data_IF_158190847693
#
_entry.id   IF_158190847693
#
_cell.length_a   1.000
_cell.length_b   1.000
_cell.length_c   1.000
_cell.angle_alpha   90.00
_cell.angle_beta   90.00
_cell.angle_gamma   90.00
#
_symmetry.space_group_name_H-M   'P 1'
#
loop_
_entity.id
_entity.type
_entity.pdbx_description
1 polymer ?
#
# COMPACT_ATOMS: atom_id res chain seq x y z
N UNK A 1 -26.90 15.29 -16.01
CA UNK A 1 -26.39 13.74 -14.96
C UNK A 1 -25.35 13.03 -15.40
N UNK A 2 -24.56 13.52 -15.34
CA UNK A 2 -23.13 13.38 -15.79
C UNK A 2 -22.27 12.60 -15.88
N UNK A 3 -22.02 11.24 -16.09
CA UNK A 3 -20.81 10.60 -16.40
C UNK A 3 -20.17 9.68 -15.21
N UNK A 4 -20.40 10.43 -14.10
CA UNK A 4 -19.47 10.14 -13.01
C UNK A 4 -20.05 8.78 -11.82
N UNK A 5 -21.05 8.38 -12.05
CA UNK A 5 -21.39 7.51 -11.43
C UNK A 5 -21.19 5.97 -11.88
N UNK A 6 -20.78 5.43 -13.34
CA UNK A 6 -20.72 4.93 -14.05
C UNK A 6 -19.13 4.02 -14.16
N UNK A 7 -18.22 4.68 -13.63
CA UNK A 7 -17.22 4.58 -13.99
C UNK A 7 -16.17 4.20 -12.84
N UNK A 8 -16.54 3.35 -11.75
CA UNK A 8 -15.72 2.92 -10.74
C UNK A 8 -14.33 1.75 -11.41
N UNK A 9 -14.96 1.35 -12.59
CA UNK A 9 -13.76 -0.11 -13.13
C UNK A 9 -12.85 0.73 -13.45
N UNK A 10 -12.76 1.67 -14.42
CA UNK A 10 -11.77 2.27 -15.08
C UNK A 10 -10.61 2.70 -13.77
N UNK A 11 -10.73 3.55 -12.67
CA UNK A 11 -10.09 4.11 -11.85
C UNK A 11 -9.63 2.69 -10.71
N UNK A 12 -10.56 1.74 -10.42
CA UNK A 12 -9.96 0.48 -9.93
C UNK A 12 -9.18 -0.20 -10.57
N UNK A 13 -9.20 -0.08 -11.82
CA UNK A 13 -8.66 -1.19 -12.47
C UNK A 13 -6.87 -0.24 -12.87
N UNK A 14 -7.09 1.30 -13.04
CA UNK A 14 -5.33 1.88 -12.65
C UNK A 14 -5.08 0.80 -11.59
N UNK A 15 -5.80 1.55 -10.16
CA UNK A 15 -5.44 1.89 -9.39
C UNK A 15 -4.42 0.44 -8.84
N UNK A 16 -5.48 -1.08 -9.62
CA UNK A 16 -5.31 -2.36 -9.46
C UNK A 16 -3.65 -2.53 -10.38
N UNK A 17 -3.35 -2.23 -11.79
CA UNK A 17 -2.36 -2.11 -12.44
C UNK A 17 -1.34 -1.57 -11.98
N UNK A 18 -1.19 -0.77 -10.62
CA UNK A 18 0.14 0.36 -10.07
C UNK A 18 0.71 -0.99 -9.34
N UNK A 19 0.12 -2.22 -8.65
CA UNK A 19 0.34 -3.08 -8.34
C UNK A 19 1.43 -4.12 -9.15
N UNK A 20 0.69 -4.34 -9.99
CA UNK A 20 1.25 -4.87 -11.08
C UNK A 20 2.69 -4.55 -11.80
N UNK A 21 2.82 -2.57 -12.01
CA UNK A 21 4.03 -2.00 -12.60
C UNK A 21 5.18 -2.29 -11.52
N UNK A 22 4.96 -1.94 -10.56
CA UNK A 22 5.77 -2.07 -8.75
C UNK A 22 6.60 -3.66 -9.26
N UNK A 23 5.75 -4.31 -9.23
CA UNK A 23 6.32 -5.73 -9.25
C UNK A 23 7.18 -5.54 -10.85
N UNK A 24 6.81 -5.53 -11.55
CA UNK A 24 7.41 -5.36 -13.56
C UNK A 24 9.00 -5.07 -12.89
N UNK A 25 8.83 -3.75 -12.52
CA UNK A 25 9.63 -2.72 -12.09
C UNK A 25 10.88 -3.50 -11.26
N UNK A 26 10.26 -4.03 -9.82
CA UNK A 26 11.18 -4.75 -9.19
C UNK A 26 12.17 -6.77 -10.03
N UNK A 27 10.68 -7.28 -10.61
CA UNK A 27 11.35 -8.13 -11.32
C UNK A 27 12.48 -7.78 -12.57
N UNK A 28 12.90 -6.59 -13.15
CA UNK A 28 13.16 -5.51 -13.99
C UNK A 28 14.46 -5.00 -13.30
N UNK A 29 14.63 -4.92 -11.98
CA UNK A 29 15.62 -4.76 -11.26
C UNK A 29 15.89 -2.87 -11.09
N UNK A 30 14.65 -2.36 -10.86
CA UNK A 30 14.79 -0.95 -10.41
C UNK A 30 14.38 -0.84 -8.48
N UNK A 31 15.41 -0.27 -8.53
CA UNK A 31 15.70 0.47 -7.66
C UNK A 31 14.72 1.24 -6.67
N UNK A 32 14.03 2.06 -5.96
CA UNK A 32 13.42 2.81 -5.37
C UNK A 32 13.38 3.96 -5.65
N UNK A 33 14.94 4.53 -5.73
CA UNK A 33 15.33 5.46 -6.18
C UNK A 33 15.56 5.75 -7.14
N UNK A 34 15.61 4.87 -8.85
CA UNK A 34 14.84 4.68 -9.87
C UNK A 34 13.78 4.81 -10.43
N UNK A 35 12.43 5.10 -9.27
CA UNK A 35 11.45 5.22 -9.76
C UNK A 35 11.17 6.33 -9.65
N UNK A 36 11.38 7.00 -7.54
CA UNK A 36 10.97 8.42 -6.83
C UNK A 36 11.28 9.50 -7.73
N UNK A 37 12.16 9.30 -9.12
CA UNK A 37 12.22 10.76 -9.88
C UNK A 37 10.73 10.88 -10.90
N UNK A 38 10.61 9.51 -11.42
CA UNK A 38 9.02 9.46 -12.22
C UNK A 38 8.03 10.01 -11.59
N UNK A 39 7.62 9.58 -10.43
CA UNK A 39 7.02 9.81 -9.25
C UNK A 39 6.72 11.06 -9.14
N UNK A 40 7.66 11.86 -9.24
CA UNK A 40 7.68 13.45 -8.77
C UNK A 40 7.56 14.00 -10.26
N UNK A 41 8.18 13.51 -11.08
CA UNK A 41 7.77 14.60 -12.87
C UNK A 41 6.62 13.99 -13.14
N UNK A 42 5.68 13.61 -12.72
CA UNK A 42 3.94 12.89 -12.76
C UNK A 42 3.38 13.93 -11.55
N UNK A 43 4.10 14.11 -10.10
CA UNK A 43 3.24 14.87 -9.19
C UNK A 43 2.87 16.18 -9.59
N UNK A 44 4.01 16.72 -9.88
CA UNK A 44 4.56 17.81 -10.17
C UNK A 44 3.53 18.72 -11.11
N UNK A 45 3.06 18.26 -12.21
CA UNK A 45 2.25 18.83 -13.39
C UNK A 45 0.90 18.41 -13.14
N UNK A 46 0.44 17.16 -12.52
CA UNK A 46 -0.46 16.60 -12.14
C UNK A 46 -1.16 17.53 -11.02
N UNK A 47 -0.81 17.74 -10.01
CA UNK A 47 -1.07 18.88 -8.60
C UNK A 47 -1.13 20.30 -9.10
N UNK A 48 -0.47 20.74 -10.25
CA UNK A 48 -0.56 21.70 -10.50
C UNK A 48 -1.76 21.95 -11.65
N UNK A 49 -1.85 20.84 -12.01
CA UNK A 49 -3.29 20.94 -12.95
C UNK A 49 -4.82 21.18 -12.12
N UNK A 50 -4.34 19.92 -11.23
CA UNK A 50 -5.15 19.71 -10.12
C UNK A 50 -5.71 21.18 -9.31
N UNK A 51 -4.07 22.12 -9.42
CA UNK A 51 -4.81 23.28 -8.84
C UNK A 51 -5.11 24.40 -9.71
N UNK A 52 -5.09 24.68 -10.79
CA UNK A 52 -5.67 24.84 -11.91
C UNK A 52 -6.86 24.96 -12.34
N UNK A 53 -7.83 24.03 -12.19
CA UNK A 53 -8.71 23.52 -12.12
C UNK A 53 -9.83 24.01 -11.63
N UNK A 54 -9.48 24.22 -10.33
CA UNK A 54 -10.54 25.19 -9.14
C UNK A 54 -10.07 26.65 -9.64
N UNK A 55 -9.73 27.07 -10.59
CA UNK A 55 -9.07 28.29 -10.49
C UNK A 55 -10.24 28.98 -11.90
N UNK A 56 -10.39 27.75 -12.42
CA UNK A 56 -10.21 28.23 -14.69
C UNK A 56 -11.75 27.51 -14.90
N UNK A 57 -12.73 27.90 -15.24
CA UNK A 57 -14.10 27.05 -15.10
C UNK A 57 -13.91 26.03 -16.51
N UNK A 58 -13.36 26.75 -17.25
CA UNK A 58 -13.25 26.03 -18.68
C UNK A 58 -12.01 25.10 -18.92
N UNK A 59 -10.67 25.01 -17.92
CA UNK A 59 -9.95 24.08 -17.61
C UNK A 59 -11.00 23.08 -16.63
N UNK A 60 -11.40 23.29 -15.75
CA UNK A 60 -12.37 22.38 -15.05
C UNK A 60 -13.17 21.40 -16.00
N UNK A 61 -14.16 22.42 -16.95
CA UNK A 61 -14.63 21.53 -17.82
C UNK A 61 -13.77 20.20 -18.57
N UNK A 62 -12.59 20.87 -19.25
CA UNK A 62 -11.44 20.13 -20.17
C UNK A 62 -11.40 18.60 -19.34
N UNK A 63 -10.92 18.65 -18.05
CA UNK A 63 -10.53 18.66 -16.78
C UNK A 63 -10.92 16.74 -16.89
N UNK A 64 -12.32 17.69 -16.24
CA UNK A 64 -13.41 16.21 -15.85
C UNK A 64 -14.09 15.80 -17.07
N UNK A 65 -13.98 16.25 -18.53
CA UNK A 65 -14.03 15.77 -20.09
C UNK A 65 -13.13 14.44 -19.88
N UNK A 66 -11.77 14.48 -19.90
CA UNK A 66 -10.84 13.72 -20.22
C UNK A 66 -10.03 13.31 -19.23
N UNK A 67 -10.18 13.10 -17.48
CA UNK A 67 -10.17 12.16 -16.60
C UNK A 67 -11.22 12.05 -15.53
N UNK A 68 -12.31 12.06 -15.78
CA UNK A 68 -13.26 12.26 -15.25
C UNK A 68 -13.75 10.50 -14.84
N UNK A 69 -13.51 9.93 -15.62
CA UNK A 69 -13.69 8.63 -16.28
C UNK A 69 -12.48 7.79 -14.61
N UNK A 70 -11.64 8.47 -14.29
CA UNK A 70 -10.81 8.18 -13.31
C UNK A 70 -11.03 8.69 -11.66
N UNK A 71 -11.60 9.94 -11.89
CA UNK A 71 -12.47 10.38 -10.52
C UNK A 71 -13.32 9.53 -9.80
N UNK A 72 -13.43 10.20 -8.26
CA UNK A 72 -14.79 10.08 -7.45
C UNK A 72 -15.53 10.94 -7.79
N UNK A 73 -16.82 11.18 -7.52
CA UNK A 73 -18.29 12.65 -7.63
C UNK A 73 -17.38 12.95 -6.13
N UNK A 74 -16.74 12.73 -5.25
CA UNK A 74 -16.41 13.72 -4.35
C UNK A 74 -14.93 14.39 -4.26
N UNK A 75 -14.54 13.93 -5.67
CA UNK A 75 -12.99 14.39 -6.03
C UNK A 75 -13.64 15.95 -7.43
N UNK A 76 -15.04 15.66 -8.12
CA UNK A 76 -15.10 16.80 -8.83
C UNK A 76 -15.49 18.55 -8.19
N UNK A 77 -15.42 18.30 -6.34
CA UNK A 77 -15.09 19.64 -5.97
C UNK A 77 -14.45 19.49 -4.90
N UNK A 78 -13.42 18.80 -5.03
CA UNK A 78 -12.16 18.29 -4.22
C UNK A 78 -11.06 18.23 -4.92
N UNK A 79 -9.86 18.09 -4.05
CA UNK A 79 -8.76 17.69 -4.80
C UNK A 79 -8.98 16.47 -5.53
N UNK A 80 -7.80 16.05 -6.43
CA UNK A 80 -7.79 14.33 -6.89
C UNK A 80 -7.17 13.75 -6.17
N UNK A 81 -7.86 11.97 -5.85
CA UNK A 81 -6.99 11.45 -5.27
C UNK A 81 -5.43 11.25 -5.60
N UNK A 82 -5.36 10.81 -6.87
CA UNK A 82 -3.83 10.59 -7.91
C UNK A 82 -2.84 11.53 -6.90
N UNK A 83 -2.99 12.78 -6.50
CA UNK A 83 -1.83 13.70 -5.93
C UNK A 83 -1.24 12.44 -4.30
N UNK A 84 -2.37 12.24 -4.02
CA UNK A 84 -2.34 11.48 -2.71
C UNK A 84 -1.70 10.54 -3.52
N UNK A 85 -2.51 9.62 -3.82
CA UNK A 85 -1.09 8.30 -4.46
C UNK A 85 -0.12 8.24 -4.75
N UNK A 86 0.15 9.54 -5.49
CA UNK A 86 1.57 9.75 -5.93
C UNK A 86 2.10 9.86 -4.48
N UNK A 87 1.83 11.05 -3.69
CA UNK A 87 3.18 11.51 -2.05
C UNK A 87 2.62 10.29 -1.76
N UNK A 88 1.53 9.68 -1.35
CA UNK A 88 2.08 8.27 -0.58
C UNK A 88 2.65 7.07 -1.13
N UNK A 89 2.66 6.80 -2.32
CA UNK A 89 4.01 5.94 -2.89
C UNK A 89 5.22 6.16 -2.66
N UNK A 90 5.36 7.66 -3.24
CA UNK A 90 6.87 8.56 -3.52
C UNK A 90 7.28 8.32 -1.83
N UNK A 91 6.24 8.76 -0.92
CA UNK A 91 6.82 8.48 0.81
C UNK A 91 7.27 7.47 0.94
N UNK A 92 6.56 5.93 0.76
CA UNK A 92 6.77 4.59 0.94
C UNK A 92 7.89 4.06 0.86
N UNK A 93 8.11 4.96 -0.86
CA UNK A 93 9.30 4.19 -1.24
C UNK A 93 10.84 4.68 -1.18
N UNK A 94 10.45 6.26 -0.04
CA UNK A 94 11.44 6.70 -0.24
C UNK A 94 12.52 6.69 1.17
N UNK A 95 11.54 6.37 2.37
CA UNK A 95 11.46 6.74 3.44
C UNK A 95 11.63 4.97 4.03
N UNK A 96 11.02 4.16 3.48
CA UNK A 96 11.10 2.15 4.23
C UNK A 96 12.15 1.73 3.35
N UNK A 97 12.45 0.69 4.13
CA UNK A 97 13.29 -0.15 3.41
C UNK A 97 12.61 -0.92 2.35
N UNK A 98 13.66 -1.43 0.87
CA UNK A 98 12.65 -1.66 -0.39
C UNK A 98 12.00 -2.71 -0.53
N UNK A 99 11.70 -4.17 0.42
CA UNK A 99 10.57 -4.69 0.57
C UNK A 99 9.41 -3.66 0.97
N UNK A 100 9.43 -3.58 1.96
CA UNK A 100 8.50 -2.75 2.47
C UNK A 100 7.80 -1.71 1.79
N UNK A 101 8.75 -0.89 1.47
CA UNK A 101 8.30 0.02 0.22
C UNK A 101 7.46 -0.79 -0.78
N UNK A 102 7.99 -1.31 -1.59
CA UNK A 102 7.54 -2.03 -2.56
C UNK A 102 5.68 -3.01 -2.31
N UNK A 103 6.17 -3.40 -0.73
CA UNK A 103 4.72 -4.15 0.05
C UNK A 103 3.77 -2.72 0.33
N UNK A 104 3.90 -1.95 0.63
CA UNK A 104 3.24 -0.15 0.80
C UNK A 104 2.41 -0.37 -0.03
N UNK A 105 3.27 -0.19 -1.61
CA UNK A 105 2.71 0.37 -2.79
C UNK A 105 1.10 -0.98 -3.53
N UNK A 106 2.45 -2.26 -3.34
CA UNK A 106 0.70 -3.04 -2.69
C UNK A 106 -0.34 -3.44 -2.02
N UNK A 107 -0.12 -2.86 -0.88
CA UNK A 107 -1.09 -2.87 -0.21
C UNK A 107 -2.14 -1.83 -0.67
N UNK A 108 -1.34 -0.35 -1.00
CA UNK A 108 -2.18 0.97 -1.13
C UNK A 108 -3.10 0.17 -2.41
N UNK A 109 -2.74 -0.43 -3.22
CA UNK A 109 -2.78 -0.96 -4.78
C UNK A 109 -4.48 -2.22 -4.73
N UNK A 110 -3.95 -2.93 -3.95
CA UNK A 110 -4.79 -4.12 -4.22
C UNK A 110 -5.79 -4.49 -2.68
N UNK A 111 -5.26 -3.81 -1.84
CA UNK A 111 -6.03 -3.63 -0.34
C UNK A 111 -6.82 -2.71 -0.58
N UNK A 112 -6.49 -1.77 -1.07
CA UNK A 112 -8.01 -0.94 -0.94
C UNK A 112 -9.02 -1.12 -2.28
N UNK A 113 -8.44 -1.44 -3.26
CA UNK A 113 -9.09 -2.17 -4.01
C UNK A 113 -10.15 -2.91 -4.09
N UNK A 114 -9.70 -3.94 -2.95
CA UNK A 114 -10.44 -4.87 -2.25
C UNK A 114 -11.17 -4.56 -1.23
N UNK A 115 -10.72 -3.52 -0.32
CA UNK A 115 -11.66 -3.26 1.02
C UNK A 115 -12.96 -2.42 0.51
N UNK A 116 -12.41 -1.83 -0.79
CA UNK A 116 -13.84 -1.28 -0.84
C UNK A 116 -14.52 -1.54 -2.22
N UNK A 117 -14.39 -2.71 -2.99
CA UNK A 117 -15.27 -3.81 -3.47
C UNK A 117 -16.11 -4.84 -2.63
N UNK A 118 -15.50 -5.62 -2.18
CA UNK A 118 -16.15 -6.15 -0.70
C UNK A 118 -16.70 -5.10 0.19
N UNK A 119 -16.24 -3.93 0.41
CA UNK A 119 -17.11 -3.24 1.32
C UNK A 119 -18.58 -2.65 0.66
N UNK A 120 -18.54 -2.20 -0.82
CA UNK A 120 -19.76 -1.88 -0.76
C UNK A 120 -20.81 -3.28 -1.98
N UNK A 121 -20.04 -4.13 -2.02
CA UNK A 121 -20.67 -5.79 -2.43
C UNK A 121 -21.78 -5.96 -1.05
N UNK A 122 -20.67 -6.27 0.13
CA UNK A 122 -21.36 -6.85 1.21
C UNK A 122 -21.48 -6.07 2.71
N UNK A 123 -20.84 -4.92 2.77
CA UNK A 123 -20.52 -3.99 3.53
C UNK A 123 -22.26 -4.00 4.27
N UNK A 124 -23.32 -3.62 3.58
CA UNK A 124 -24.43 -3.58 4.01
C UNK A 124 -25.10 -4.68 5.25
N UNK A 125 -24.44 -6.02 5.20
CA UNK A 125 -24.61 -7.20 5.94
C UNK A 125 -23.39 -7.28 7.04
N UNK A 126 -22.33 -7.21 7.20
CA UNK A 126 -21.66 -6.78 8.32
C UNK A 126 -21.60 -5.51 9.15
N UNK A 127 -21.08 -5.89 10.28
CA UNK A 127 -20.94 -4.30 11.02
C UNK A 127 -20.06 -3.82 10.27
N UNK A 128 -20.29 -2.13 10.58
CA UNK A 128 -19.86 -1.16 10.30
C UNK A 128 -18.94 -0.68 11.46
N UNK A 129 -17.73 -0.65 11.11
CA UNK A 129 -16.16 -0.54 12.12
C UNK A 129 -15.93 0.73 12.38
N UNK A 130 -16.22 1.70 11.11
CA UNK A 130 -16.54 3.07 10.70
C UNK A 130 -17.34 3.68 9.92
N UNK A 131 -17.94 4.97 10.12
CA UNK A 131 -18.83 5.55 8.70
C UNK A 131 -17.91 5.49 7.38
N UNK A 132 -18.76 4.68 6.81
CA UNK A 132 -18.15 4.06 5.14
C UNK A 132 -17.05 3.03 5.20
N UNK A 133 -16.84 2.68 6.55
CA UNK A 133 -15.70 1.57 6.29
C UNK A 133 -16.45 0.00 7.12
N UNK A 134 -16.65 -1.66 6.44
CA UNK A 134 -17.30 -2.44 6.99
C UNK A 134 -16.37 -3.89 7.45
N UNK A 135 -16.68 -4.00 8.14
CA UNK A 135 -16.05 -5.41 8.50
C UNK A 135 -16.30 -6.18 7.39
N UNK A 136 -16.84 -6.37 5.79
CA UNK A 136 -16.61 -7.07 5.15
C UNK A 136 -15.28 -6.62 4.05
N UNK A 137 -15.10 -5.18 4.46
CA UNK A 137 -13.90 -4.66 3.48
C UNK A 137 -13.00 -4.81 4.00
N UNK A 138 -12.98 -4.50 5.94
CA UNK A 138 -11.46 -4.43 6.36
C UNK A 138 -10.82 -6.15 6.17
N UNK A 139 -11.75 -6.82 6.56
CA UNK A 139 -11.42 -8.66 6.44
C UNK A 139 -10.83 -8.63 4.64
N UNK A 140 -11.53 -8.17 3.67
CA UNK A 140 -10.94 -8.47 2.42
C UNK A 140 -9.21 -7.72 2.31
N UNK A 141 -9.45 -6.75 2.93
CA UNK A 141 -7.85 -5.77 2.87
C UNK A 141 -7.01 -7.09 3.53
N UNK A 142 -7.38 -7.44 5.02
CA UNK A 142 -6.53 -8.20 5.58
C UNK A 142 -6.19 -9.95 4.77
N UNK A 143 -7.16 -10.06 3.99
CA UNK A 143 -7.07 -11.70 3.77
C UNK A 143 -6.01 -11.30 2.24
N UNK A 144 -6.36 -9.96 1.23
CA UNK A 144 -5.58 -9.09 0.09
C UNK A 144 -4.02 -8.74 0.72
N UNK A 145 -3.57 -8.75 2.09
CA UNK A 145 -2.72 -8.22 2.72
C UNK A 145 -2.06 -9.39 3.03
N UNK A 146 -2.38 -10.15 3.56
CA UNK A 146 -1.80 -11.65 3.80
C UNK A 146 -1.48 -12.11 2.59
N UNK A 147 -2.06 -12.56 1.53
CA UNK A 147 -1.87 -12.93 0.17
C UNK A 147 -0.53 -12.14 -0.40
N UNK A 148 -0.67 -10.82 -0.55
CA UNK A 148 0.36 -10.22 -1.28
C UNK A 148 1.92 -10.36 -0.51
N UNK A 149 1.73 -10.41 1.01
CA UNK A 149 3.20 -10.59 1.79
C UNK A 149 3.42 -11.81 1.28
N UNK A 150 2.87 -12.83 1.24
CA UNK A 150 3.11 -14.09 1.32
C UNK A 150 3.91 -14.46 0.10
N UNK A 151 3.28 -14.25 -0.84
CA UNK A 151 3.30 -14.04 -2.34
C UNK A 151 4.73 -13.21 -2.36
N UNK A 152 4.86 -11.95 -2.10
CA UNK A 152 6.31 -11.49 -1.90
C UNK A 152 7.02 -11.76 -1.61
N UNK A 153 7.31 -12.05 -0.04
CA UNK A 153 8.28 -12.70 0.79
C UNK A 153 8.83 -14.06 0.48
N UNK A 154 7.79 -14.70 0.03
CA UNK A 154 8.02 -16.04 0.16
C UNK A 154 8.20 -16.62 -1.41
N UNK A 155 7.58 -15.74 -2.30
CA UNK A 155 8.21 -15.97 -4.02
C UNK A 155 8.82 -15.09 -4.33
N UNK A 156 8.13 -13.53 -4.70
CA UNK A 156 8.65 -12.97 -5.35
C UNK A 156 10.02 -12.12 -5.14
N UNK A 157 10.61 -11.98 -3.83
CA UNK A 157 11.37 -11.09 -3.35
C UNK A 157 12.73 -12.43 -3.44
N UNK A 158 12.48 -13.55 -2.84
CA UNK A 158 13.55 -14.10 -2.65
C UNK A 158 13.86 -14.94 -4.70
N UNK A 159 13.12 -15.18 -5.17
CA UNK A 159 12.85 -15.70 -6.39
C UNK A 159 13.60 -14.97 -7.58
N UNK A 160 12.90 -13.70 -7.51
CA UNK A 160 13.32 -12.71 -9.28
C UNK A 160 14.22 -11.36 -8.25
N UNK A 161 14.35 -11.22 -7.34
CA UNK A 161 15.55 -10.71 -6.85
C UNK A 161 16.75 -11.34 -6.25
N UNK A 162 16.69 -12.77 -5.98
CA UNK A 162 18.38 -12.86 -6.47
C UNK A 162 19.19 -13.11 -7.29
N UNK A 163 18.62 -13.03 -8.55
CA UNK A 163 19.81 -13.02 -9.81
C UNK A 163 20.59 -11.71 -9.64
N UNK A 164 20.24 -10.59 -9.10
CA UNK A 164 20.34 -9.60 -9.10
C UNK A 164 21.02 -8.69 -8.61
N UNK A 165 21.16 -9.37 -7.18
CA UNK A 165 21.76 -8.93 -5.78
C UNK A 165 21.34 -7.80 -4.90
N UNK A 166 19.94 -7.89 -5.04
CA UNK A 166 18.76 -7.08 -4.83
C UNK A 166 19.03 -6.26 -2.99
N UNK A 167 19.19 -7.52 -2.45
CA UNK A 167 19.09 -7.26 -1.09
C UNK A 167 20.45 -6.78 -0.52
N UNK A 168 20.99 -5.80 -0.85
CA UNK A 168 22.30 -5.62 -0.26
C UNK A 168 22.33 -3.92 0.07
N UNK A 169 23.59 -3.56 0.60
CA UNK A 169 23.99 -2.22 1.44
C UNK A 169 22.47 -1.38 1.53
N UNK A 170 22.54 0.02 1.17
CA UNK A 170 21.09 0.62 1.11
C UNK A 170 19.73 0.31 0.45
N UNK A 171 19.70 -0.60 -0.29
CA UNK A 171 18.58 -1.43 -0.51
C UNK A 171 18.17 -3.10 0.40
N UNK A 172 18.73 -2.96 1.68
CA UNK A 172 18.93 -4.21 2.17
C UNK A 172 17.61 -4.50 2.11
N UNK A 173 16.57 -5.38 2.36
CA UNK A 173 15.43 -6.05 2.87
C UNK A 173 15.05 -5.78 4.14
N UNK A 174 14.13 -5.22 5.16
CA UNK A 174 13.87 -5.18 6.46
C UNK A 174 13.69 -6.58 6.94
N UNK A 175 12.75 -7.10 6.16
CA UNK A 175 12.58 -8.99 6.26
C UNK A 175 13.64 -10.01 5.64
N UNK A 176 14.36 -10.56 6.65
CA UNK A 176 15.80 -11.93 6.15
C UNK A 176 15.10 -13.15 6.11
N UNK A 177 14.13 -13.55 6.38
CA UNK A 177 13.67 -14.81 6.62
C UNK A 177 13.53 -15.59 7.84
N UNK A 178 13.68 -14.46 8.73
CA UNK A 178 13.70 -14.83 10.16
C UNK A 178 13.10 -14.19 11.08
N UNK A 179 12.41 -14.61 12.26
CA UNK A 179 11.37 -13.54 13.32
C UNK A 179 12.46 -13.96 14.52
N UNK A 180 12.59 -12.54 15.63
CA UNK A 180 13.37 -13.51 16.84
C UNK A 180 12.40 -12.71 17.88
N UNK A 181 11.77 -13.34 19.12
CA UNK A 181 11.78 -12.33 20.26
C UNK A 181 12.76 -11.32 20.42
N UNK A 182 12.31 -10.10 21.02
CA UNK A 182 13.35 -9.32 21.87
C UNK A 182 13.63 -10.15 23.02
N UNK A 183 14.94 -9.78 23.17
CA UNK A 183 15.92 -10.40 24.22
C UNK A 183 15.43 -9.94 25.67
N UNK A 184 14.53 -8.80 26.00
CA UNK A 184 13.88 -8.31 26.73
C UNK A 184 12.84 -9.06 27.35
N UNK A 185 11.95 -9.54 26.15
CA UNK A 185 11.05 -10.51 26.33
C UNK A 185 11.57 -12.21 26.55
N UNK A 186 12.38 -12.92 26.11
CA UNK A 186 13.17 -13.63 26.47
C UNK A 186 13.50 -13.66 27.58
N UNK A 187 13.78 -13.00 28.60
CA UNK A 187 14.70 -12.73 29.59
C UNK A 187 13.36 -13.06 30.73
N UNK A 188 12.04 -12.14 30.54
CA UNK A 188 11.16 -12.53 31.34
C UNK A 188 10.40 -13.74 31.17
N UNK A 189 10.39 -14.35 30.02
CA UNK A 189 10.06 -16.09 29.68
C UNK A 189 10.73 -16.56 30.07
N UNK A 190 12.31 -16.29 30.63
CA UNK A 190 13.22 -17.39 30.83
C UNK A 190 13.86 -18.36 29.66
N UNK A 191 13.37 -17.64 28.41
CA UNK A 191 13.98 -18.59 27.40
C UNK A 191 15.17 -17.75 26.63
N UNK A 192 16.09 -19.25 26.07
CA UNK A 192 17.18 -18.59 25.30
C UNK A 192 17.12 -17.79 24.24
N UNK A 193 17.62 -16.60 24.20
CA UNK A 193 17.48 -15.85 22.85
C UNK A 193 17.97 -16.39 20.93
N UNK A 194 19.04 -17.22 21.25
CA UNK A 194 19.03 -18.16 20.10
C UNK A 194 18.34 -19.22 19.99
N UNK A 195 17.52 -19.74 20.70
CA UNK A 195 16.13 -20.39 20.36
C UNK A 195 14.94 -20.05 20.04
N UNK A 196 14.89 -18.89 20.51
CA UNK A 196 13.60 -17.83 20.53
C UNK A 196 13.41 -17.34 18.92
N UNK A 197 13.73 -17.79 18.08
CA UNK A 197 13.66 -17.78 16.07
C UNK A 197 12.68 -18.70 16.08
N UNK A 198 12.55 -18.08 14.68
CA UNK A 198 11.02 -18.85 13.75
C UNK A 198 12.26 -18.39 12.26
N UNK A 199 12.13 -19.49 11.38
CA UNK A 199 13.20 -19.19 9.94
C UNK A 199 11.96 -19.73 8.93
N UNK A 200 12.27 -19.08 7.60
CA UNK A 200 11.72 -19.72 6.73
C UNK A 200 10.59 -19.66 6.44
N UNK A 201 9.35 -20.89 6.05
CA UNK A 201 7.94 -20.61 5.69
C UNK A 201 7.18 -19.80 7.32
N UNK A 202 7.60 -20.41 7.90
CA UNK A 202 6.89 -19.90 9.10
C UNK A 202 7.30 -18.82 9.26
N UNK A 203 8.21 -18.15 9.24
CA UNK A 203 8.46 -16.81 9.65
C UNK A 203 8.19 -15.86 8.78
N UNK A 204 7.81 -16.23 7.49
CA UNK A 204 6.98 -15.63 6.03
C UNK A 204 5.31 -15.62 6.56
N UNK A 205 5.02 -16.84 6.73
CA UNK A 205 3.60 -17.05 7.34
C UNK A 205 3.03 -15.81 8.10
N UNK A 206 3.99 -15.82 9.29
CA UNK A 206 4.00 -14.63 10.39
C UNK A 206 3.80 -13.26 9.77
N UNK A 207 4.68 -13.15 9.18
CA UNK A 207 5.19 -11.79 8.51
C UNK A 207 4.08 -11.11 8.15
N UNK A 208 2.91 -12.36 7.05
CA UNK A 208 2.50 -12.14 6.16
C UNK A 208 0.80 -11.66 7.33
N UNK A 209 0.50 -12.48 8.15
CA UNK A 209 -0.30 -12.20 8.85
C UNK A 209 -0.38 -10.68 9.24
N UNK A 210 0.82 -10.60 10.21
CA UNK A 210 0.90 -9.29 10.39
C UNK A 210 0.96 -7.90 8.91
N UNK A 211 1.31 -8.39 8.00
CA UNK A 211 1.17 -7.59 6.92
C UNK A 211 -0.47 -7.05 6.87
N UNK A 212 -0.89 -8.44 6.48
CA UNK A 212 -2.60 -8.13 6.25
C UNK A 212 -3.58 -7.54 7.49
N UNK A 213 -2.99 -7.74 8.90
CA UNK A 213 -3.72 -7.18 10.29
C UNK A 213 -3.10 -5.58 9.99
N UNK A 214 -1.84 -5.43 9.64
CA UNK A 214 -1.70 -4.43 9.39
C UNK A 214 -2.44 -3.41 8.52
N UNK A 215 -2.69 -3.80 7.33
CA UNK A 215 -3.31 -3.35 5.90
C UNK A 215 -4.70 -2.99 6.34
N UNK A 216 -5.32 -4.05 7.39
CA UNK A 216 -6.82 -4.09 7.72
C UNK A 216 -6.95 -2.72 8.97
N UNK A 217 -5.85 -2.47 9.93
CA UNK A 217 -5.47 -1.39 10.92
C UNK A 217 -5.91 -0.16 9.93
N UNK A 218 -4.87 0.06 9.01
CA UNK A 218 -4.85 1.01 8.43
C UNK A 218 -5.79 1.52 7.18
N UNK A 219 -6.49 0.64 7.03
CA UNK A 219 -8.11 0.91 6.32
C UNK A 219 -9.40 1.31 7.41
N UNK A 220 -9.12 0.50 8.31
CA UNK A 220 -9.76 0.85 9.79
C UNK A 220 -9.83 2.52 10.15
N UNK A 221 -8.82 2.82 10.50
CA UNK A 221 -8.27 4.11 11.00
C UNK A 221 -8.38 5.10 10.00
N UNK A 222 -8.78 6.30 10.47
CA UNK A 222 -9.36 7.55 10.07
C UNK A 222 -8.04 8.21 10.84
N UNK A 223 -7.35 8.90 9.64
CA UNK A 223 -6.11 10.10 10.25
C UNK A 223 -6.29 11.74 9.90
N UNK A 224 -7.66 12.11 10.87
CA UNK A 224 -7.90 13.87 10.22
C UNK A 224 -8.08 14.19 9.14
N UNK A 225 -9.10 13.06 8.50
CA UNK A 225 -9.49 13.11 7.31
C UNK A 225 -8.33 12.83 5.87
N UNK A 226 -7.38 13.24 6.15
CA UNK A 226 -6.72 12.80 4.87
C UNK A 226 -7.34 11.66 4.11
N UNK A 227 -6.58 11.38 3.01
CA UNK A 227 -7.16 11.00 1.58
C UNK A 227 -6.46 9.34 2.35
N UNK A 228 -7.21 8.63 1.74
CA UNK A 228 -6.83 6.96 2.21
C UNK A 228 -5.20 6.34 1.25
N UNK A 229 -5.59 7.04 0.17
CA UNK A 229 -4.21 6.73 -0.90
C UNK A 229 -2.77 7.51 -0.22
N UNK A 230 -2.55 8.13 0.96
CA UNK A 230 -1.65 8.93 0.78
C UNK A 230 -1.47 8.26 2.43
N UNK A 231 -2.52 7.60 3.42
CA UNK A 231 -2.37 7.51 4.84
C UNK A 231 -2.35 5.48 4.66
N UNK A 232 -2.82 4.95 4.07
CA UNK A 232 -2.83 3.53 3.97
C UNK A 232 -1.33 2.80 3.78
N UNK A 233 -1.01 3.26 2.68
CA UNK A 233 1.18 3.13 2.43
C UNK A 233 1.98 3.37 3.53
N UNK A 234 1.55 4.83 3.73
CA UNK A 234 2.28 5.13 4.98
C UNK A 234 2.29 4.23 6.72
N UNK A 235 1.16 4.18 6.76
CA UNK A 235 0.78 3.35 7.96
C UNK A 235 0.84 2.19 7.87
N UNK A 236 0.83 1.36 6.58
CA UNK A 236 1.18 -0.09 6.35
C UNK A 236 3.00 0.17 6.40
N UNK A 237 3.47 1.02 6.24
CA UNK A 237 4.89 0.92 6.27
C UNK A 237 5.70 1.40 7.70
N UNK A 238 4.65 2.00 8.38
CA UNK A 238 4.88 2.24 9.98
C UNK A 238 4.93 0.96 10.42
N UNK A 239 3.94 0.58 10.46
CA UNK A 239 3.53 -0.86 10.88
C UNK A 239 4.31 -1.86 10.98
N UNK A 240 4.66 -2.18 9.21
CA UNK A 240 5.90 -2.90 9.01
C UNK A 240 7.31 -3.00 9.15
N UNK A 241 7.75 -1.96 8.92
CA UNK A 241 9.42 -1.42 9.84
C UNK A 241 9.01 -1.66 11.18
N UNK A 242 7.93 -1.04 11.97
CA UNK A 242 8.13 -1.31 13.33
C UNK A 242 7.94 -2.73 14.14
N UNK A 243 7.65 -3.66 13.29
CA UNK A 243 7.27 -5.03 13.45
C UNK A 243 8.80 -5.69 13.54
N UNK A 244 8.98 -5.33 11.71
CA UNK A 244 10.30 -5.86 11.34
C UNK A 244 12.28 -5.47 12.35
N UNK A 245 11.41 -4.12 12.92
CA UNK A 245 12.60 -3.68 13.84
C UNK A 245 12.35 -4.38 14.86
N UNK A 246 11.61 -4.64 15.22
CA UNK A 246 10.91 -5.15 16.69
C UNK A 246 11.85 -6.51 16.74
N UNK A 247 11.40 -7.48 15.46
CA UNK A 247 11.30 -8.94 15.67
C UNK A 247 12.02 -9.30 14.76
N UNK A 248 12.74 -8.43 13.30
CA UNK A 248 13.39 -9.13 11.75
C UNK A 248 15.00 -9.21 12.33
#
# INVERSE_FOLDING_TARGET
MTQVHKHEIPRKALHVSIGFLVLHFYSRGYQPTHITPFLLSAFLPITCADLLRHRIPAFNAFYIRVLGALMRESEVDSYNGTIFFLAGTYLVLRVFPKDIGVLGVLLLSWCDTAASTFGRLWGRYTPHIRKGKSLAGTAAAMFTGVASAAVFWGYIGPKLGTPFGYDVGVNAFAFKGMLQLPGAVCGYLGWNPETAKVTGGVAVGIASVVAGTVAAAAEAVDLWGWDDNLTIPVLCGVGLWGFLKTFG
#
